data_IF_419491288243
#
_entry.id   IF_419491288243
#
_cell.length_a   1.000
_cell.length_b   1.000
_cell.length_c   1.000
_cell.angle_alpha   90.00
_cell.angle_beta   90.00
_cell.angle_gamma   90.00
#
_symmetry.space_group_name_H-M   'P 1'
#
loop_
_entity.id
_entity.type
_entity.pdbx_description
1 polymer ?
#
# COMPACT_ATOMS: atom_id res chain seq x y z
N UNK A 1 -0.79 -12.38 -8.33
CA UNK A 1 0.20 -11.68 -7.57
C UNK A 1 -0.32 -9.86 -7.73
N UNK A 2 -0.12 -9.33 -6.61
CA UNK A 2 -0.10 -7.98 -7.05
C UNK A 2 0.84 -7.51 -6.25
N UNK A 3 1.77 -6.95 -7.18
CA UNK A 3 3.18 -6.47 -6.56
C UNK A 3 2.60 -5.36 -5.95
N UNK A 4 3.54 -4.72 -5.19
CA UNK A 4 3.70 -3.23 -4.45
C UNK A 4 4.79 -3.27 -3.76
N UNK A 5 5.53 -2.00 -3.37
CA UNK A 5 6.42 -1.55 -3.16
C UNK A 5 6.38 -0.49 -1.99
N UNK A 6 7.01 -0.43 -0.74
CA UNK A 6 7.26 0.54 0.03
C UNK A 6 8.61 1.33 0.28
N UNK A 7 9.13 2.07 0.29
CA UNK A 7 9.91 2.88 0.74
C UNK A 7 9.81 4.25 1.57
N UNK A 8 10.88 4.45 2.83
CA UNK A 8 10.91 5.06 3.71
C UNK A 8 11.01 6.22 2.92
N UNK A 9 10.84 7.23 3.69
CA UNK A 9 10.81 9.12 3.11
C UNK A 9 12.68 9.62 3.26
N UNK A 10 13.61 9.13 3.87
CA UNK A 10 14.66 9.21 3.58
C UNK A 10 15.65 8.16 2.42
N UNK A 11 14.78 7.22 2.15
CA UNK A 11 15.15 6.15 1.44
C UNK A 11 15.93 4.81 2.24
N UNK A 12 15.92 4.96 3.11
CA UNK A 12 16.81 4.27 4.09
C UNK A 12 15.91 2.52 4.37
N UNK A 13 15.16 2.40 3.78
CA UNK A 13 14.35 1.22 4.12
C UNK A 13 13.54 0.72 2.83
N UNK A 14 13.72 0.18 1.79
CA UNK A 14 13.05 -0.61 0.59
C UNK A 14 12.54 -1.64 0.40
N UNK A 15 11.15 -2.16 0.35
CA UNK A 15 10.91 -3.95 0.34
C UNK A 15 9.63 -4.04 -0.99
N UNK A 16 9.72 -4.81 -1.42
CA UNK A 16 8.54 -5.42 -2.68
C UNK A 16 7.66 -6.39 -1.94
N UNK A 17 6.42 -6.70 -1.85
CA UNK A 17 5.12 -7.76 -1.20
C UNK A 17 4.23 -7.65 -1.99
N UNK A 18 3.65 -9.17 -1.79
CA UNK A 18 2.24 -9.44 -2.85
C UNK A 18 1.10 -8.50 -1.40
N UNK A 19 0.61 -7.64 -2.28
CA UNK A 19 -0.71 -6.67 -1.98
C UNK A 19 -2.03 -7.83 -2.01
N UNK A 20 -2.25 -8.71 -2.41
CA UNK A 20 -2.90 -10.20 -3.12
C UNK A 20 -4.17 -10.05 -1.94
N UNK A 21 -3.34 -10.06 -0.70
CA UNK A 21 -4.34 -10.62 0.66
C UNK A 21 -5.25 -9.32 1.06
N UNK A 22 -4.81 -8.14 1.16
CA UNK A 22 -5.61 -6.71 1.12
C UNK A 22 -6.24 -6.65 -0.18
N UNK A 23 -6.39 -7.12 -1.30
CA UNK A 23 -7.77 -6.57 -2.31
C UNK A 23 -8.47 -7.55 -2.32
N UNK A 24 -8.18 -8.82 -1.44
CA UNK A 24 -9.00 -10.20 -0.92
C UNK A 24 -10.18 -9.82 -0.22
N UNK A 25 -9.87 -8.62 1.02
CA UNK A 25 -10.42 -8.22 2.23
C UNK A 25 -11.08 -7.35 1.53
N UNK A 26 -10.68 -6.44 1.09
CA UNK A 26 -11.07 -4.50 1.19
C UNK A 26 -12.29 -4.50 0.48
N UNK A 27 -13.16 -4.03 0.70
CA UNK A 27 -14.53 -3.53 0.28
C UNK A 27 -14.47 -2.65 -1.23
N UNK A 28 -15.23 -2.28 -2.13
CA UNK A 28 -15.04 -2.03 -3.44
C UNK A 28 -14.81 -0.40 -3.53
N UNK A 29 -15.31 0.30 -2.13
CA UNK A 29 -14.83 1.69 -1.98
C UNK A 29 -13.20 1.95 -1.71
N UNK A 30 -13.03 1.14 -1.01
CA UNK A 30 -11.57 1.18 -0.36
C UNK A 30 -10.41 0.90 -1.73
N UNK A 31 -11.10 -0.47 -3.13
CA UNK A 31 -10.33 -0.29 -3.68
C UNK A 31 -10.57 0.97 -4.42
N UNK A 32 -11.66 1.43 -4.85
CA UNK A 32 -11.65 3.44 -5.86
C UNK A 32 -11.17 4.07 -5.22
N UNK A 33 -10.83 4.32 -3.80
CA UNK A 33 -10.40 5.23 -3.19
C UNK A 33 -8.89 5.05 -3.57
N UNK A 34 -8.45 3.65 -3.13
CA UNK A 34 -6.82 3.78 -3.85
C UNK A 34 -6.42 4.14 -5.09
N UNK A 35 -7.25 3.40 -5.90
CA UNK A 35 -7.08 3.92 -7.52
C UNK A 35 -7.09 5.52 -7.53
N UNK A 36 -8.32 5.96 -7.00
CA UNK A 36 -7.94 7.43 -7.12
C UNK A 36 -6.55 8.23 -6.55
N UNK A 37 -6.32 7.39 -5.41
CA UNK A 37 -4.69 8.28 -5.56
C UNK A 37 -3.90 7.83 -6.14
N UNK A 38 -3.80 7.13 -7.20
CA UNK A 38 -2.48 7.01 -8.23
C UNK A 38 -2.41 5.25 -7.98
N UNK A 39 -3.01 4.80 -6.91
CA UNK A 39 -2.45 3.43 -6.24
C UNK A 39 -1.38 3.50 -5.19
N UNK A 40 -1.20 4.49 -4.76
CA UNK A 40 -0.80 4.73 -3.15
C UNK A 40 -1.06 4.99 -2.21
N UNK A 41 -0.75 4.62 -1.10
CA UNK A 41 -1.63 4.53 0.28
C UNK A 41 -1.08 3.35 1.00
N UNK A 42 -0.28 4.49 2.28
CA UNK A 42 0.11 3.43 3.54
C UNK A 42 -0.81 2.86 4.23
N UNK A 43 -1.88 2.71 3.91
CA UNK A 43 -2.95 1.68 4.68
C UNK A 43 -2.93 0.35 4.28
N UNK A 44 -2.40 0.34 3.16
CA UNK A 44 -2.07 -1.33 2.73
C UNK A 44 -0.66 -1.89 3.00
N UNK A 45 -0.07 -1.15 3.67
CA UNK A 45 1.28 -1.77 4.71
C UNK A 45 0.73 -1.60 6.07
N UNK A 46 0.19 -0.50 6.90
CA UNK A 46 -0.31 -0.86 7.87
C UNK A 46 -1.30 -2.20 8.37
N UNK A 47 -2.02 -2.37 7.05
CA UNK A 47 -3.32 -3.90 6.94
C UNK A 47 -2.30 -5.01 6.81
N UNK A 48 -1.06 -5.18 6.24
CA UNK A 48 -0.45 -6.15 6.18
C UNK A 48 0.88 -6.39 7.50
N UNK A 49 1.25 -5.75 7.92
CA UNK A 49 2.07 -5.79 8.40
C UNK A 49 2.22 -6.54 9.88
N UNK A 50 1.37 -6.30 10.29
CA UNK A 50 1.14 -7.75 11.38
C UNK A 50 0.63 -8.97 10.74
N UNK A 51 0.74 -9.80 9.69
CA UNK A 51 0.50 -11.02 8.43
C UNK A 51 1.62 -11.27 8.40
N UNK A 52 1.65 -12.96 8.94
CA UNK A 52 2.71 -13.69 8.50
C UNK A 52 3.18 -13.57 7.38
N UNK A 53 4.81 -13.43 7.11
CA UNK A 53 5.13 -13.16 5.80
C UNK A 53 5.71 -11.84 5.62
N UNK A 54 4.90 -10.75 5.85
CA UNK A 54 4.74 -9.70 5.89
C UNK A 54 5.89 -9.09 7.30
N UNK A 55 6.96 -9.75 8.01
CA UNK A 55 7.93 -8.86 8.67
C UNK A 55 8.47 -7.76 8.06
N UNK A 56 9.09 -7.48 6.71
CA UNK A 56 9.76 -6.56 6.29
C UNK A 56 8.49 -5.25 6.28
N UNK A 57 7.65 -5.33 6.21
CA UNK A 57 6.78 -4.09 6.31
C UNK A 57 6.51 -3.94 7.84
N UNK A 58 6.66 -4.96 8.97
CA UNK A 58 6.86 -4.27 9.95
C UNK A 58 8.07 -3.48 10.45
N UNK A 59 8.97 -3.91 10.09
CA UNK A 59 10.37 -3.04 10.27
C UNK A 59 9.99 -2.38 9.82
N UNK A 60 9.33 -1.61 8.34
CA UNK A 60 9.44 -0.53 7.78
C UNK A 60 8.77 0.53 8.73
N UNK A 61 7.78 0.26 8.62
CA UNK A 61 6.48 0.77 9.89
C UNK A 61 6.87 1.33 10.99
N UNK A 62 7.90 0.71 11.65
CA UNK A 62 8.46 0.61 12.76
C UNK A 62 9.74 1.73 12.53
N UNK A 63 10.10 1.43 11.65
CA UNK A 63 11.33 2.56 11.71
C UNK A 63 11.07 4.11 10.96
N UNK A 64 9.77 3.87 9.88
CA UNK A 64 8.73 5.10 9.89
C UNK A 64 8.35 6.00 11.16
N UNK A 65 8.05 4.78 12.12
CA UNK A 65 7.30 5.85 12.78
C UNK A 65 7.77 5.89 14.39
N UNK A 66 9.38 5.64 14.36
CA UNK A 66 10.49 6.03 15.35
C UNK A 66 10.79 7.10 14.93
N UNK A 67 12.09 6.76 13.91
CA UNK A 67 12.89 7.83 13.63
C UNK A 67 12.70 8.82 12.92
N UNK A 68 11.33 8.68 11.81
CA UNK A 68 10.85 9.73 11.20
C UNK A 68 9.95 10.76 11.61
N UNK A 69 9.24 10.35 12.90
CA UNK A 69 8.48 11.00 13.40
C UNK A 69 8.65 12.38 13.83
N UNK A 70 10.02 12.72 14.37
CA UNK A 70 9.60 13.98 14.80
C UNK A 70 9.65 14.84 13.52
N UNK A 71 10.95 14.20 12.59
CA UNK A 71 10.40 15.33 10.71
C UNK A 71 9.51 15.49 10.22
N UNK A 72 8.60 13.78 10.39
CA UNK A 72 6.97 14.14 10.30
C UNK A 72 5.68 14.91 11.01
N UNK A 73 6.38 15.32 12.65
CA UNK A 73 5.82 16.32 13.12
C UNK A 73 5.71 17.68 12.57
N UNK A 74 7.35 17.79 12.55
CA UNK A 74 7.51 19.07 12.07
C UNK A 74 6.89 19.28 10.47
N UNK A 75 6.40 18.56 9.64
CA UNK A 75 6.05 18.46 8.40
C UNK A 75 4.51 17.69 8.37
N UNK A 76 3.66 17.99 8.87
CA UNK A 76 2.44 16.54 8.32
C UNK A 76 2.13 16.37 7.10
N UNK A 77 2.60 17.12 6.24
CA UNK A 77 2.43 16.45 4.81
C UNK A 77 3.34 15.71 4.36
N UNK A 78 4.74 15.58 4.73
CA UNK A 78 5.59 14.38 5.01
C UNK A 78 5.26 13.28 5.35
N UNK A 79 4.81 12.17 4.25
CA UNK A 79 5.04 11.03 4.70
C UNK A 79 5.85 10.45 5.22
N UNK A 80 6.41 9.79 6.30
CA UNK A 80 7.53 9.08 6.94
C UNK A 80 7.97 8.03 6.04
N UNK A 81 7.04 7.06 5.21
CA UNK A 81 7.07 6.42 4.22
C UNK A 81 6.08 6.32 2.98
N UNK A 82 6.46 5.78 1.69
CA UNK A 82 5.04 5.84 0.47
C UNK A 82 5.36 3.73 0.61
N UNK A 83 3.45 3.81 -0.38
CA UNK A 83 3.34 2.41 -0.29
C UNK A 83 2.96 2.80 -1.39
N UNK A 84 2.83 1.82 -2.65
CA UNK A 84 2.59 2.19 -4.24
C UNK A 84 2.20 0.21 -4.19
N UNK A 85 0.74 0.44 -4.65
CA UNK A 85 0.35 -0.59 -5.59
C UNK A 85 0.92 -0.75 -7.32
N UNK A 86 1.53 -2.00 -7.45
CA UNK A 86 1.76 -1.56 -9.21
C UNK A 86 0.56 -1.98 -9.97
N UNK A 87 -0.40 -0.73 -11.16
CA UNK A 87 -1.42 -0.29 -11.33
C UNK A 87 -1.76 -1.83 -12.61
N UNK A 88 -0.67 -2.03 -13.05
CA UNK A 88 -1.01 -3.04 -14.11
C UNK A 88 -1.39 -4.39 -13.08
N UNK A 89 -0.59 -4.76 -12.46
CA UNK A 89 -1.19 -6.21 -11.49
C UNK A 89 -2.22 -6.04 -10.79
N UNK A 90 -2.44 -4.80 -10.82
CA UNK A 90 -3.66 -4.78 -9.73
C UNK A 90 -5.48 -4.75 -10.06
N UNK A 91 -5.20 -4.31 -11.75
CA UNK A 91 -6.19 -3.88 -12.98
C UNK A 91 -5.90 -5.33 -13.15
N UNK A 92 -5.39 -5.93 -13.56
CA UNK A 92 -5.19 -7.56 -13.93
C UNK A 92 -6.17 -8.57 -13.28
N UNK A 93 -5.70 -8.23 -11.73
CA UNK A 93 -6.35 -9.25 -10.75
C UNK A 93 -7.36 -9.00 -10.82
N UNK A 94 -7.70 -7.61 -10.14
CA UNK A 94 -9.65 -7.13 -10.49
C UNK A 94 -10.21 -7.57 -11.25
N UNK A 95 -9.67 -7.77 -12.95
CA UNK A 95 -10.36 -8.06 -13.99
C UNK A 95 -10.90 -9.72 -14.09
N UNK A 96 -9.76 -10.44 -13.25
CA UNK A 96 -10.08 -11.46 -13.31
C UNK A 96 -10.75 -12.18 -12.01
N UNK A 97 -10.54 -11.19 -10.74
CA UNK A 97 -10.98 -11.99 -9.44
C UNK A 97 -12.44 -11.20 -9.02
N UNK A 98 -12.66 -10.04 -9.22
CA UNK A 98 -13.55 -9.21 -9.07
C UNK A 98 -14.19 -8.44 -9.96
N UNK A 99 -14.32 -8.52 -10.98
CA UNK A 99 -15.10 -8.01 -12.43
C UNK A 99 -15.83 -6.44 -12.09
N UNK A 100 -16.66 -7.07 -11.43
CA UNK A 100 -17.94 -5.69 -10.74
C UNK A 100 -16.90 -4.70 -10.38
N UNK A 101 -15.60 -4.75 -9.50
CA UNK A 101 -15.09 -3.52 -9.33
C UNK A 101 -14.14 -2.92 -10.17
N UNK A 102 -13.70 -3.44 -10.97
CA UNK A 102 -12.60 -3.10 -11.83
C UNK A 102 -13.77 -2.50 -13.26
N UNK A 103 -14.55 -2.82 -13.51
CA UNK A 103 -15.83 -2.06 -14.49
C UNK A 103 -16.19 -0.71 -13.45
N UNK A 104 -16.33 -0.64 -12.58
CA UNK A 104 -16.45 0.58 -11.72
C UNK A 104 -15.02 1.65 -11.88
N UNK A 105 -13.90 1.14 -12.39
CA UNK A 105 -12.69 2.26 -12.19
C UNK A 105 -12.21 2.53 -13.97
N UNK A 106 -12.91 1.89 -14.62
CA UNK A 106 -13.32 2.10 -15.78
C UNK A 106 -13.63 2.86 -16.47
N UNK A 107 -14.71 3.71 -15.58
CA UNK A 107 -15.84 4.56 -15.60
C UNK A 107 -15.14 6.23 -15.06
#
# INVERSE_FOLDING_TARGET
>A
MIRASCHTADNALALEFDATPWFRKADPQSIQHLAAQDWSSVWIADALETQPGYEGLHKLVEYAATRLREESLEDPTWAAFDCVVDPFDAQQWLAENRPEIAAKLQR
#
